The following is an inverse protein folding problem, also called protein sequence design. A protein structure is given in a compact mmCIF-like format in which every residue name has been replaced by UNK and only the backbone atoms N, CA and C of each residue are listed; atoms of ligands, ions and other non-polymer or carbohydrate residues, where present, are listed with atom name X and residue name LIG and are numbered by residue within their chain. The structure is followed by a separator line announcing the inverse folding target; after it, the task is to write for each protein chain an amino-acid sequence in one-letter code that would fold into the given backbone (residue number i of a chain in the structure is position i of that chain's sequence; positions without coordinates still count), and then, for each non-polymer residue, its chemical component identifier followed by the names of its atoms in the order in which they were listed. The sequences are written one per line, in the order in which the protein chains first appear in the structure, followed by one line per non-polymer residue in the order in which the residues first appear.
data_IF_725471229144
#
_entry.id   IF_725471229144
#
_cell.length_a   1.000
_cell.length_b   1.000
_cell.length_c   1.000
_cell.angle_alpha   90.00
_cell.angle_beta   90.00
_cell.angle_gamma   90.00
#
_symmetry.space_group_name_H-M   'P 1'
#
loop_
_entity.id
_entity.type
_entity.pdbx_description
1 polymer ?
#
# COMPACT_ATOMS: atom_id res chain seq x y z
N UNK A 1 -29.59 -4.53 -59.54
CA UNK A 1 -31.19 -4.21 -58.85
C UNK A 1 -31.20 -3.60 -57.48
N UNK A 2 -31.42 -2.43 -56.98
CA UNK A 2 -32.36 -2.72 -55.33
C UNK A 2 -33.49 -1.89 -55.72
N UNK A 3 -34.43 -2.35 -55.02
CA UNK A 3 -34.78 -1.38 -53.39
C UNK A 3 -34.43 -2.45 -52.12
N UNK A 4 -34.86 -1.52 -50.92
CA UNK A 4 -34.70 -0.27 -50.39
C UNK A 4 -36.49 0.45 -49.96
N UNK A 5 -36.29 0.35 -48.73
CA UNK A 5 -37.50 0.48 -47.79
C UNK A 5 -37.25 0.32 -46.34
N UNK A 6 -37.39 1.14 -44.92
CA UNK A 6 -37.75 2.37 -44.82
C UNK A 6 -37.93 2.53 -43.41
N UNK A 7 -37.37 3.48 -42.98
CA UNK A 7 -37.82 4.98 -41.68
C UNK A 7 -38.37 4.33 -40.65
N UNK A 8 -38.20 4.27 -39.29
CA UNK A 8 -38.04 5.43 -38.07
C UNK A 8 -39.84 5.73 -37.78
N UNK A 9 -39.90 5.55 -36.10
CA UNK A 9 -40.50 6.47 -35.65
C UNK A 9 -39.53 6.25 -33.85
N UNK A 10 -39.01 7.46 -33.37
CA UNK A 10 -39.72 8.84 -32.86
C UNK A 10 -41.04 8.75 -32.25
N UNK A 11 -40.78 9.27 -31.18
CA UNK A 11 -41.77 9.88 -29.45
C UNK A 11 -40.93 9.98 -28.51
N UNK A 12 -40.33 10.84 -28.00
CA UNK A 12 -41.12 11.90 -26.95
C UNK A 12 -41.58 11.56 -25.80
N UNK A 13 -40.17 12.16 -24.97
CA UNK A 13 -40.90 13.37 -23.94
C UNK A 13 -41.70 13.16 -22.82
N UNK A 14 -41.32 13.77 -21.67
CA UNK A 14 -41.82 13.98 -20.04
C UNK A 14 -41.31 14.83 -19.78
N UNK A 15 -41.91 16.29 -19.44
CA UNK A 15 -41.24 17.06 -18.23
C UNK A 15 -41.96 17.75 -17.46
N UNK A 16 -42.27 17.90 -16.28
CA UNK A 16 -42.54 18.79 -15.30
C UNK A 16 -41.39 19.10 -13.93
N UNK A 17 -41.05 19.85 -13.86
CA UNK A 17 -41.42 21.35 -13.20
C UNK A 17 -42.45 20.82 -11.84
N UNK A 18 -42.83 21.50 -10.49
CA UNK A 18 -42.02 22.44 -9.66
C UNK A 18 -42.37 22.90 -8.68
N UNK A 19 -42.04 23.96 -7.98
CA UNK A 19 -41.80 24.61 -6.71
C UNK A 19 -41.69 23.80 -5.26
N UNK A 20 -41.12 24.56 -4.23
CA UNK A 20 -41.04 26.07 -3.70
C UNK A 20 -42.04 26.26 -2.36
N UNK A 21 -41.62 26.50 -1.37
CA UNK A 21 -42.37 27.58 -0.39
C UNK A 21 -40.80 27.75 0.49
N UNK A 22 -40.23 28.99 0.81
CA UNK A 22 -40.70 30.20 1.78
C UNK A 22 -40.63 29.37 3.32
N UNK A 23 -39.92 30.78 4.05
CA UNK A 23 -38.86 31.60 4.05
C UNK A 23 -39.33 32.05 5.50
N UNK A 24 -38.82 33.31 6.01
CA UNK A 24 -38.65 33.92 7.59
C UNK A 24 -38.23 33.67 8.48
N UNK A 25 -37.68 33.92 9.99
CA UNK A 25 -37.38 35.19 9.85
C UNK A 25 -36.02 35.61 10.54
N UNK A 26 -35.56 36.83 10.88
CA UNK A 26 -34.84 37.51 12.05
C UNK A 26 -34.96 37.70 12.84
N UNK A 27 -33.88 37.38 13.84
CA UNK A 27 -33.63 38.71 15.40
C UNK A 27 -32.08 38.20 15.54
N UNK A 28 -30.86 38.87 15.65
CA UNK A 28 -31.17 40.14 16.73
C UNK A 28 -31.55 39.95 18.09
N UNK A 29 -30.48 40.41 18.76
CA UNK A 29 -30.14 41.07 19.83
C UNK A 29 -28.68 41.09 20.29
N UNK A 30 -27.74 41.64 20.77
CA UNK A 30 -27.12 42.17 21.55
C UNK A 30 -27.17 42.42 22.86
N UNK A 31 -26.44 41.99 24.06
CA UNK A 31 -25.79 42.73 25.16
C UNK A 31 -25.12 41.84 26.11
N UNK A 32 -23.89 42.54 26.65
CA UNK A 32 -22.69 43.08 27.47
C UNK A 32 -23.33 42.23 29.00
N UNK A 33 -21.87 41.60 29.72
CA UNK A 33 -21.44 42.42 30.54
C UNK A 33 -20.25 41.37 31.26
N UNK A 34 -19.06 42.03 31.50
CA UNK A 34 -17.96 41.37 32.19
C UNK A 34 -17.84 41.49 33.10
N UNK A 35 -16.62 40.56 34.28
CA UNK A 35 -16.80 40.26 35.20
C UNK A 35 -15.91 41.02 36.75
N UNK A 36 -15.03 40.73 37.48
CA UNK A 36 -15.26 39.83 38.56
C UNK A 36 -15.66 39.80 40.04
N UNK A 37 -15.02 39.55 41.20
CA UNK A 37 -13.66 38.83 41.75
C UNK A 37 -14.19 37.20 41.55
N UNK A 38 -13.51 36.27 42.71
CA UNK A 38 -11.79 36.28 43.01
C UNK A 38 -11.91 35.12 43.99
N UNK A 39 -10.85 34.22 44.00
CA UNK A 39 -10.56 33.33 45.04
C UNK A 39 -11.43 32.59 46.54
N UNK A 40 -11.10 31.21 46.45
CA UNK A 40 -11.23 30.09 47.20
C UNK A 40 -10.75 28.70 46.33
N UNK A 41 -9.57 28.44 47.18
CA UNK A 41 -8.92 27.08 47.10
C UNK A 41 -9.61 25.98 47.62
N UNK A 42 -9.01 24.53 47.65
CA UNK A 42 -8.95 23.09 46.23
C UNK A 42 -10.20 22.24 46.59
N UNK A 43 -11.03 21.99 45.73
CA UNK A 43 -11.47 20.44 46.08
C UNK A 43 -10.79 19.47 45.75
N UNK A 44 -10.27 18.58 46.51
CA UNK A 44 -9.77 17.26 45.81
C UNK A 44 -10.41 15.98 45.64
N UNK A 45 -10.68 14.95 44.88
CA UNK A 45 -11.71 13.93 44.68
C UNK A 45 -11.09 13.74 42.90
N UNK A 46 -10.19 12.38 42.74
CA UNK A 46 -10.16 11.25 42.75
C UNK A 46 -11.64 11.10 41.24
N UNK A 47 -10.65 11.08 40.39
CA UNK A 47 -11.00 10.05 39.35
C UNK A 47 -10.00 10.15 37.95
N UNK A 48 -8.94 10.45 37.95
CA UNK A 48 -8.09 10.63 36.34
C UNK A 48 -8.20 9.86 35.41
N UNK A 49 -8.88 9.58 34.36
CA UNK A 49 -8.20 9.39 33.36
C UNK A 49 -8.12 10.27 32.28
N UNK A 50 -7.84 11.04 31.80
CA UNK A 50 -6.91 12.12 30.49
C UNK A 50 -6.45 11.10 29.67
N UNK A 51 -7.48 10.50 28.53
CA UNK A 51 -6.40 9.38 27.62
C UNK A 51 -5.39 10.23 26.77
N UNK A 52 -4.55 10.96 27.32
CA UNK A 52 -3.03 11.12 26.66
C UNK A 52 -2.80 10.89 25.51
N UNK A 53 -3.02 10.73 24.23
CA UNK A 53 -2.78 10.45 23.42
C UNK A 53 -0.55 11.17 23.40
N UNK A 54 -0.28 9.87 23.31
CA UNK A 54 1.38 9.96 23.18
C UNK A 54 1.57 10.85 21.84
N UNK A 55 1.96 11.98 21.64
CA UNK A 55 3.08 12.54 20.42
C UNK A 55 3.93 11.40 19.73
N UNK A 56 3.75 11.36 18.26
CA UNK A 56 4.08 10.94 17.30
C UNK A 56 5.95 10.40 18.28
N UNK A 57 6.34 9.35 17.93
CA UNK A 57 7.42 8.99 18.61
C UNK A 57 8.43 9.28 17.67
N UNK A 58 9.77 9.80 17.85
CA UNK A 58 10.83 10.00 17.06
C UNK A 58 11.67 8.68 17.30
N UNK A 59 11.55 8.37 16.04
CA UNK A 59 12.45 7.21 15.56
C UNK A 59 13.85 7.88 15.95
N UNK A 60 14.48 7.91 16.90
CA UNK A 60 15.84 8.21 16.97
C UNK A 60 16.76 7.07 17.70
N UNK A 61 16.72 6.01 16.81
CA UNK A 61 17.53 5.18 16.76
C UNK A 61 18.64 5.08 16.00
N UNK A 62 19.74 5.88 15.63
CA UNK A 62 20.94 5.81 14.88
C UNK A 62 21.87 4.90 15.75
N UNK A 63 21.72 3.92 14.56
CA UNK A 63 23.17 3.19 14.99
C UNK A 63 23.87 3.20 13.88
N UNK A 64 25.30 2.36 14.15
CA UNK A 64 26.23 2.63 12.97
C UNK A 64 25.85 2.20 11.45
N UNK A 65 25.77 2.74 10.92
CA UNK A 65 26.00 2.03 9.28
C UNK A 65 26.99 1.50 8.90
N UNK A 66 27.02 -0.31 8.66
CA UNK A 66 28.31 -0.40 8.48
C UNK A 66 29.00 -1.81 8.21
N UNK A 67 27.92 -2.50 7.65
CA UNK A 67 28.72 -3.97 7.09
C UNK A 67 27.50 -4.18 5.70
N UNK A 68 27.74 -3.79 4.79
CA UNK A 68 27.12 -4.37 3.20
C UNK A 68 27.99 -3.24 1.95
N UNK A 69 28.88 -2.62 2.64
CA UNK A 69 29.74 -1.76 1.50
C UNK A 69 30.42 -2.78 0.26
N UNK A 70 30.45 -3.56 -0.28
CA UNK A 70 31.13 -4.42 -0.86
C UNK A 70 30.73 -4.90 -2.18
N UNK A 71 31.04 -4.44 -3.34
CA UNK A 71 30.15 -5.56 -4.50
C UNK A 71 28.89 -4.51 -5.33
N UNK A 72 28.43 -3.62 -5.33
CA UNK A 72 27.81 -2.99 -6.21
C UNK A 72 28.77 -2.37 -7.66
N UNK A 73 29.08 -4.01 -8.31
CA UNK A 73 29.92 -3.22 -9.67
C UNK A 73 28.61 -2.14 -10.57
N UNK A 74 29.10 -1.35 -11.28
CA UNK A 74 27.93 -0.82 -11.82
C UNK A 74 27.27 -1.73 -13.05
N UNK A 75 26.05 -1.62 -13.34
CA UNK A 75 25.53 -2.41 -14.17
C UNK A 75 25.54 -1.67 -15.61
N UNK A 76 26.19 -2.34 -16.71
CA UNK A 76 25.98 -2.12 -18.06
C UNK A 76 24.34 -3.11 -18.38
N UNK A 77 23.89 -1.85 -18.29
CA UNK A 77 22.21 -2.67 -18.41
C UNK A 77 22.30 -3.60 -20.09
N UNK A 78 21.82 -4.45 -20.25
CA UNK A 78 21.50 -5.24 -20.86
C UNK A 78 20.28 -5.40 -21.57
N UNK A 79 20.28 -5.13 -23.70
CA UNK A 79 18.98 -5.10 -23.65
C UNK A 79 17.75 -6.10 -23.57
N UNK A 80 16.68 -4.93 -22.66
CA UNK A 80 15.59 -5.48 -22.35
C UNK A 80 14.68 -6.16 -22.99
N UNK A 81 14.86 -7.36 -23.42
CA UNK A 81 13.77 -7.89 -25.00
C UNK A 81 12.33 -7.57 -24.29
N UNK A 82 11.59 -8.14 -25.41
CA UNK A 82 10.03 -8.02 -25.15
C UNK A 82 9.48 -8.70 -23.86
N UNK A 83 9.66 -8.38 -22.64
CA UNK A 83 8.95 -8.85 -21.26
C UNK A 83 10.13 -8.31 -20.33
N UNK A 84 9.91 -6.84 -19.99
CA UNK A 84 10.91 -6.34 -19.39
C UNK A 84 10.52 -5.44 -18.01
N UNK A 85 10.06 -6.55 -17.61
CA UNK A 85 9.78 -6.54 -15.99
C UNK A 85 11.15 -6.96 -14.71
N UNK A 86 11.15 -6.18 -13.34
CA UNK A 86 12.47 -7.11 -13.07
C UNK A 86 12.21 -8.34 -12.47
N UNK A 87 10.75 -9.00 -13.03
CA UNK A 87 10.47 -10.00 -12.69
C UNK A 87 10.79 -10.71 -13.56
N UNK A 88 11.32 -12.05 -13.89
CA UNK A 88 11.36 -13.03 -14.81
C UNK A 88 10.15 -14.44 -14.57
N UNK A 89 9.75 -14.54 -15.74
CA UNK A 89 8.68 -15.88 -15.33
C UNK A 89 8.58 -16.60 -16.60
N UNK A 90 9.23 -17.62 -16.32
CA UNK A 90 9.23 -19.17 -16.75
C UNK A 90 7.99 -20.03 -16.62
N UNK A 91 7.97 -21.13 -17.69
CA UNK A 91 7.10 -21.79 -17.66
C UNK A 91 8.65 -23.49 -17.35
N UNK A 92 8.12 -24.51 -16.46
CA UNK A 92 8.61 -25.07 -16.14
C UNK A 92 8.51 -26.98 -16.97
N UNK A 93 6.72 -27.18 -16.86
CA UNK A 93 6.26 -27.83 -17.08
C UNK A 93 5.02 -27.49 -17.82
N UNK A 94 3.98 -28.56 -18.16
CA UNK A 94 2.51 -28.43 -18.51
C UNK A 94 1.76 -27.90 -17.28
N UNK A 95 1.26 -26.79 -16.96
CA UNK A 95 0.47 -26.43 -16.18
C UNK A 95 1.11 -25.63 -14.76
N UNK A 96 3.07 -25.86 -14.82
CA UNK A 96 3.84 -25.24 -13.66
C UNK A 96 4.51 -24.00 -13.95
N UNK A 97 4.73 -23.23 -13.67
CA UNK A 97 5.82 -22.09 -14.06
C UNK A 97 6.04 -21.55 -12.66
N UNK A 98 7.39 -20.81 -12.84
CA UNK A 98 8.05 -20.51 -11.75
C UNK A 98 8.36 -18.65 -12.17
N UNK A 99 8.22 -17.39 -10.97
CA UNK A 99 8.17 -16.51 -10.93
C UNK A 99 9.91 -15.95 -10.28
N UNK A 100 10.46 -15.34 -10.87
CA UNK A 100 11.53 -14.89 -10.03
C UNK A 100 12.15 -13.40 -10.20
N UNK A 101 12.81 -13.02 -8.88
CA UNK A 101 13.46 -11.85 -8.97
C UNK A 101 14.48 -11.32 -8.48
N UNK A 102 15.71 -11.13 -8.88
CA UNK A 102 16.90 -10.69 -8.07
C UNK A 102 16.86 -9.24 -7.31
N UNK A 103 17.34 -9.29 -6.10
CA UNK A 103 17.26 -8.88 -4.65
C UNK A 103 19.19 -7.67 -4.78
N UNK A 104 18.86 -6.86 -3.92
CA UNK A 104 20.34 -6.65 -4.12
C UNK A 104 20.32 -5.47 -4.83
N UNK A 105 19.39 -4.80 -5.67
CA UNK A 105 19.57 -3.54 -6.60
C UNK A 105 18.24 -3.14 -7.42
N UNK A 106 17.42 -3.22 -6.15
CA UNK A 106 16.05 -2.59 -7.06
C UNK A 106 15.36 -1.41 -6.20
N UNK A 107 14.79 -0.64 -6.90
CA UNK A 107 14.70 0.95 -6.87
C UNK A 107 14.35 1.03 -5.04
N UNK A 108 14.01 0.33 -4.38
CA UNK A 108 13.03 0.15 -2.92
C UNK A 108 14.06 -0.39 -2.10
N UNK A 109 15.37 -0.77 -2.21
CA UNK A 109 15.72 -1.50 -1.39
C UNK A 109 15.99 -0.79 -0.23
N UNK A 110 16.92 0.34 -0.83
CA UNK A 110 17.23 1.03 0.28
C UNK A 110 16.14 2.49 1.25
N UNK A 111 14.86 1.63 0.79
CA UNK A 111 13.55 1.95 1.69
C UNK A 111 13.21 1.41 2.37
N UNK A 112 13.48 -0.38 2.58
CA UNK A 112 13.38 -1.34 3.06
C UNK A 112 14.26 -1.13 4.10
N UNK A 113 15.71 -0.62 3.51
CA UNK A 113 16.50 -0.68 4.82
C UNK A 113 16.42 0.49 5.91
N UNK A 114 15.84 1.58 5.43
CA UNK A 114 15.86 2.38 6.01
C UNK A 114 14.74 2.31 7.05
N UNK A 115 14.18 1.49 6.86
CA UNK A 115 12.82 1.17 7.71
C UNK A 115 13.43 0.18 8.72
N UNK A 116 14.50 -0.25 8.42
CA UNK A 116 15.14 -1.42 9.34
C UNK A 116 15.02 -3.06 9.04
N UNK A 117 14.54 -3.33 7.57
CA UNK A 117 13.85 -4.41 7.51
C UNK A 117 14.78 -4.76 6.20
N UNK A 118 15.68 -6.07 5.94
CA UNK A 118 16.53 -6.53 5.10
C UNK A 118 15.68 -6.78 3.57
N UNK A 119 16.19 -6.26 2.55
CA UNK A 119 15.10 -6.45 1.44
C UNK A 119 15.74 -8.02 0.57
N UNK A 120 15.55 -9.15 1.29
CA UNK A 120 16.07 -10.14 1.06
C UNK A 120 14.84 -11.31 0.58
N UNK A 121 14.94 -12.78 0.09
CA UNK A 121 14.26 -13.47 -0.26
C UNK A 121 12.78 -13.37 1.07
N UNK A 122 13.15 -14.06 1.92
CA UNK A 122 12.06 -14.01 2.93
C UNK A 122 11.41 -12.43 3.23
N UNK A 123 11.81 -11.30 3.35
CA UNK A 123 10.87 -10.20 3.55
C UNK A 123 10.10 -10.10 1.83
N UNK A 124 10.57 -10.38 0.90
CA UNK A 124 9.72 -10.11 -0.57
C UNK A 124 8.78 -11.57 -0.27
N UNK A 125 8.79 -12.93 0.36
CA UNK A 125 7.47 -13.60 0.67
C UNK A 125 6.87 -12.96 1.75
N UNK A 126 7.58 -12.59 2.53
CA UNK A 126 6.35 -11.72 3.91
C UNK A 126 5.13 -10.52 2.79
N UNK A 127 5.92 -10.29 2.22
CA UNK A 127 5.62 -8.87 0.86
C UNK A 127 3.97 -9.50 -0.02
N UNK A 128 4.63 -10.39 -0.31
CA UNK A 128 4.11 -11.44 -0.80
C UNK A 128 2.61 -12.23 -0.35
N UNK A 129 2.69 -11.87 0.87
CA UNK A 129 1.32 -12.82 1.74
C UNK A 129 0.95 -12.01 2.16
N UNK A 130 0.91 -11.02 3.00
CA UNK A 130 0.48 -9.61 2.85
C UNK A 130 -0.13 -8.85 2.18
N UNK A 131 0.26 -9.04 0.64
CA UNK A 131 -0.83 -8.06 -0.65
C UNK A 131 -1.69 -9.17 -0.95
N UNK A 132 -1.04 -10.44 -0.75
CA UNK A 132 -1.68 -11.75 -1.60
C UNK A 132 -2.02 -12.98 -0.88
N UNK A 133 -2.73 -12.54 0.13
CA UNK A 133 -3.04 -13.96 0.80
C UNK A 133 -3.86 -14.87 0.94
N UNK A 134 -4.85 -14.85 0.13
CA UNK A 134 -5.51 -15.51 -1.79
C UNK A 134 -4.97 -16.84 -1.76
N UNK A 135 -3.97 -15.92 -3.01
CA UNK A 135 -3.03 -17.32 -3.95
C UNK A 135 -2.02 -17.38 -2.75
N UNK A 136 -1.47 -16.74 -2.17
CA UNK A 136 0.00 -17.40 -1.37
C UNK A 136 -0.36 -18.82 -0.92
N UNK A 137 -1.38 -19.43 -0.96
CA UNK A 137 -1.53 -20.66 0.15
C UNK A 137 -1.81 -21.51 -1.26
N UNK A 138 -1.43 -21.24 -2.30
CA UNK A 138 -1.72 -22.23 -3.41
C UNK A 138 -0.29 -22.41 -4.16
N UNK A 139 0.63 -21.29 -3.69
CA UNK A 139 2.38 -21.03 -4.29
C UNK A 139 3.00 -22.08 -3.42
N UNK A 140 4.07 -22.03 -4.01
CA UNK A 140 5.27 -23.08 -3.34
C UNK A 140 6.52 -21.89 -3.67
N UNK A 141 6.75 -21.58 -2.34
CA UNK A 141 7.97 -20.77 -2.23
C UNK A 141 9.45 -21.26 -1.80
N UNK A 142 10.39 -20.56 -2.85
CA UNK A 142 11.92 -20.96 -2.53
C UNK A 142 12.58 -20.17 -2.63
N UNK A 143 12.17 -19.36 -1.94
CA UNK A 143 12.79 -17.73 -1.79
C UNK A 143 14.16 -17.65 -0.86
N UNK A 144 15.74 -17.64 -1.66
CA UNK A 144 16.66 -17.53 -0.85
C UNK A 144 17.64 -16.27 -0.84
N UNK A 145 17.80 -15.80 0.27
CA UNK A 145 18.99 -14.48 0.44
C UNK A 145 18.89 -13.77 -0.38
N UNK A 146 19.16 -13.19 -1.64
CA UNK A 146 19.42 -12.14 -2.44
C UNK A 146 18.58 -12.38 -3.87
N UNK A 147 17.39 -13.57 -4.18
CA UNK A 147 16.36 -13.86 -4.85
C UNK A 147 15.11 -14.25 -4.06
N UNK A 148 13.79 -13.77 -4.51
CA UNK A 148 13.01 -14.12 -4.37
C UNK A 148 12.45 -15.17 -5.37
N UNK A 149 11.87 -16.16 -4.93
CA UNK A 149 11.30 -17.59 -6.01
C UNK A 149 10.13 -18.40 -5.91
N UNK A 150 9.23 -18.70 -6.36
CA UNK A 150 8.18 -18.60 -6.30
C UNK A 150 7.50 -19.44 -7.51
N UNK A 151 7.00 -20.86 -7.32
CA UNK A 151 6.19 -21.93 -8.28
C UNK A 151 4.76 -21.90 -8.28
N UNK A 152 4.28 -22.31 -8.59
CA UNK A 152 2.68 -22.18 -9.32
C UNK A 152 2.47 -22.33 -10.75
N UNK A 153 0.53 -22.37 -10.47
CA UNK A 153 -0.09 -22.12 -11.60
C UNK A 153 -0.06 -20.67 -12.20
N UNK A 154 0.40 -20.74 -13.84
CA UNK A 154 0.80 -19.39 -14.91
C UNK A 154 -0.04 -18.50 -14.49
N UNK A 155 -1.24 -18.29 -14.31
CA UNK A 155 -2.36 -17.84 -13.71
C UNK A 155 -1.83 -16.86 -12.37
N UNK A 156 -2.14 -17.62 -11.68
CA UNK A 156 -1.54 -17.14 -10.32
C UNK A 156 -0.29 -16.32 -9.76
N UNK A 157 0.81 -16.68 -10.79
CA UNK A 157 2.13 -15.94 -11.26
C UNK A 157 1.78 -14.80 -11.73
N UNK A 158 0.84 -14.92 -12.79
CA UNK A 158 1.10 -13.62 -13.66
C UNK A 158 -0.02 -12.96 -12.94
N UNK A 159 -1.11 -12.96 -11.80
CA UNK A 159 -1.74 -12.59 -11.06
C UNK A 159 -0.82 -11.68 -9.79
N UNK A 160 -0.19 -12.44 -9.46
CA UNK A 160 0.91 -11.92 -8.14
C UNK A 160 2.23 -10.93 -9.11
N UNK A 161 2.65 -11.24 -9.82
CA UNK A 161 3.31 -10.48 -10.45
C UNK A 161 3.22 -9.08 -10.55
N UNK A 162 1.58 -8.69 -10.89
CA UNK A 162 0.43 -8.05 -10.85
C UNK A 162 0.09 -6.99 -9.53
N UNK A 163 0.71 -7.85 -8.63
CA UNK A 163 0.39 -7.16 -7.13
C UNK A 163 1.69 -6.69 -6.72
N UNK A 164 2.71 -7.47 -7.11
CA UNK A 164 4.19 -6.98 -6.22
C UNK A 164 5.18 -5.78 -7.29
N UNK A 165 4.23 -6.22 -8.46
CA UNK A 165 5.16 -4.86 -9.26
C UNK A 165 5.48 -3.41 -9.02
N UNK A 166 4.11 -3.16 -8.14
CA UNK A 166 4.46 -1.28 -7.70
C UNK A 166 5.42 -1.27 -6.85
N UNK A 167 5.15 -2.49 -5.83
CA UNK A 167 6.44 -2.34 -4.99
C UNK A 167 8.12 -2.24 -5.28
N UNK A 168 8.09 -2.92 -6.29
CA UNK A 168 9.30 -3.25 -7.16
C UNK A 168 9.47 -1.81 -7.59
N UNK A 169 9.28 -0.94 -8.13
CA UNK A 169 9.47 0.43 -9.07
C UNK A 169 9.31 1.09 -8.06
N UNK A 170 8.49 1.79 -7.28
CA UNK A 170 8.18 2.72 -6.66
C UNK A 170 8.12 3.10 -4.92
N UNK A 171 9.44 3.37 -4.82
CA UNK A 171 9.54 4.05 -3.30
C UNK A 171 8.46 4.36 -2.65
N UNK A 172 7.19 5.06 -2.93
CA UNK A 172 6.24 5.43 -2.14
C UNK A 172 5.15 4.22 -2.07
N UNK A 173 5.03 3.11 -2.85
CA UNK A 173 4.18 2.18 -2.57
C UNK A 173 4.64 1.39 -1.80
N UNK A 174 6.20 1.63 -1.55
CA UNK A 174 7.17 0.65 -0.52
C UNK A 174 6.58 0.78 0.62
N UNK A 175 6.77 2.75 0.99
CA UNK A 175 6.61 3.31 2.40
C UNK A 175 4.90 3.04 2.77
N UNK A 176 4.40 3.13 1.32
CA UNK A 176 3.28 2.85 1.99
C UNK A 176 2.59 1.51 2.51
N UNK A 177 3.23 0.88 2.22
CA UNK A 177 3.18 -0.84 2.70
C UNK A 177 3.77 -1.24 3.69
N UNK A 178 5.00 -0.59 4.13
CA UNK A 178 5.49 -0.90 5.58
C UNK A 178 5.17 -0.24 6.10
N UNK A 179 4.30 0.55 6.26
CA UNK A 179 2.92 1.83 7.36
C UNK A 179 2.07 0.80 7.42
N UNK A 180 1.38 0.37 6.55
CA UNK A 180 0.44 -0.77 6.67
C UNK A 180 0.67 -2.23 7.93
N UNK A 181 2.16 -2.95 7.15
CA UNK A 181 2.17 -3.89 7.45
C UNK A 181 2.14 -3.52 9.41
N UNK A 182 3.50 -2.41 9.69
CA UNK A 182 3.14 -2.08 11.25
C UNK A 182 1.83 -1.83 11.85
N UNK A 183 0.81 -1.40 10.91
CA UNK A 183 0.08 -0.85 11.68
C UNK A 183 -0.95 -1.67 11.99
N UNK A 184 -0.70 -3.20 11.29
CA UNK A 184 -1.31 -4.08 11.34
C UNK A 184 -0.80 -5.36 12.42
N UNK A 185 0.58 -5.01 12.90
CA UNK A 185 1.40 -5.76 13.84
C UNK A 185 1.69 -7.08 13.39
N UNK A 186 2.21 -6.71 11.64
CA UNK A 186 2.52 -8.08 10.70
C UNK A 186 3.87 -7.51 10.84
N UNK A 187 5.16 -8.44 10.90
CA UNK A 187 6.43 -8.58 10.38
C UNK A 187 5.96 -9.26 9.03
N UNK A 188 7.25 -8.64 7.91
CA UNK A 188 7.48 -8.87 6.81
C UNK A 188 8.40 -9.73 6.64
N UNK A 189 9.53 -9.53 7.20
CA UNK A 189 10.69 -10.95 7.80
C UNK A 189 10.17 -11.64 8.42
N UNK A 190 10.40 -13.10 7.37
CA UNK A 190 10.10 -14.70 8.37
C UNK A 190 8.83 -14.87 8.71
N UNK A 191 8.71 -16.39 8.93
CA UNK A 191 7.35 -16.65 9.21
C UNK A 191 7.26 -16.29 10.62
N UNK A 192 6.61 -15.05 10.76
CA UNK A 192 6.27 -14.37 12.20
C UNK A 192 5.69 -15.30 13.27
N UNK A 193 6.26 -15.55 14.29
CA UNK A 193 5.93 -16.70 15.50
C UNK A 193 4.71 -16.09 16.28
#
# INVERSE_FOLDING_TARGET
MSPGRSVSRLSSAGRARSRSHRSTSCRSESRRRSPPPENSHPHVDHAGVVRSVPPLAVWMYALPMGLFDRFRPRRSEPDPGPGAGPFRLSNEAEDRASLTLDLGGLPTDEVVEAAGEEPNGAFWEGVAHFVAPTIFRHLDFDSEGSMFAVEGERADLDHLRSLLLPYVVDESAMRDLLERAHAAGITLEGYGT
#
